data_IF_965948159863
#
_entry.id   IF_965948159863
#
_cell.length_a   1.000
_cell.length_b   1.000
_cell.length_c   1.000
_cell.angle_alpha   90.00
_cell.angle_beta   90.00
_cell.angle_gamma   90.00
#
_symmetry.space_group_name_H-M   'P 1'
#
loop_
_entity.id
_entity.type
_entity.pdbx_description
1 polymer ?
#
# COMPACT_ATOMS: atom_id res chain seq x y z
N UNK A 1 -24.37 -8.57 1.83
CA UNK A 1 -22.88 -9.46 2.62
C UNK A 1 -22.44 -8.16 3.15
N UNK A 2 -22.79 -8.02 4.86
CA UNK A 2 -22.11 -7.43 4.91
C UNK A 2 -21.10 -8.16 5.52
N UNK A 3 -19.31 -7.48 5.94
CA UNK A 3 -18.43 -7.88 6.70
C UNK A 3 -18.51 -7.64 7.80
N UNK A 4 -18.09 -8.56 8.85
CA UNK A 4 -18.73 -8.26 10.48
C UNK A 4 -17.77 -7.41 11.09
N UNK A 5 -17.49 -6.17 11.78
CA UNK A 5 -16.57 -5.38 12.47
C UNK A 5 -15.28 -5.63 12.88
N UNK A 6 -15.03 -7.01 13.15
CA UNK A 6 -14.37 -7.98 13.37
C UNK A 6 -13.28 -8.23 12.12
N UNK A 7 -14.03 -8.40 11.18
CA UNK A 7 -13.19 -8.83 9.96
C UNK A 7 -12.19 -7.37 9.15
N UNK A 8 -13.02 -6.22 9.67
CA UNK A 8 -12.43 -4.81 9.16
C UNK A 8 -11.61 -4.40 10.14
N UNK A 9 -11.31 -5.21 11.39
CA UNK A 9 -10.72 -4.91 12.40
C UNK A 9 -8.94 -6.02 11.53
N UNK A 10 -9.55 -6.97 11.93
CA UNK A 10 -8.16 -7.75 10.96
C UNK A 10 -7.68 -7.15 9.86
N UNK A 11 -8.58 -6.80 8.49
CA UNK A 11 -7.48 -6.11 7.70
C UNK A 11 -7.06 -4.74 7.91
N UNK A 12 -7.43 -4.03 8.90
CA UNK A 12 -6.57 -2.59 9.54
C UNK A 12 -5.22 -3.02 10.37
N UNK A 13 -5.52 -4.52 10.98
CA UNK A 13 -3.83 -5.07 11.96
C UNK A 13 -3.21 -5.13 10.37
N UNK A 14 -3.37 -5.81 9.62
CA UNK A 14 -2.65 -5.99 8.05
C UNK A 14 -2.24 -5.37 7.84
N UNK A 15 -3.11 -3.94 7.25
CA UNK A 15 -2.28 -2.82 7.28
C UNK A 15 -1.73 -2.06 7.93
N UNK A 16 -1.82 -2.52 9.33
CA UNK A 16 -0.75 -1.74 10.08
C UNK A 16 0.57 -2.31 10.35
N UNK A 17 0.73 -3.46 9.72
CA UNK A 17 2.43 -3.89 10.19
C UNK A 17 2.89 -3.66 9.13
N UNK A 18 1.80 -3.56 7.40
CA UNK A 18 3.07 -3.43 6.37
C UNK A 18 2.86 -1.62 5.83
N UNK A 19 3.89 -0.80 6.27
CA UNK A 19 3.82 0.48 6.05
C UNK A 19 3.19 1.16 4.18
N UNK A 20 1.84 1.39 4.53
CA UNK A 20 1.24 1.98 2.84
C UNK A 20 1.31 3.37 2.32
N UNK A 21 1.21 3.67 1.35
CA UNK A 21 0.92 4.83 0.63
C UNK A 21 0.28 5.06 -0.16
N UNK A 22 -1.39 5.33 -0.76
CA UNK A 22 -1.98 6.10 -1.47
C UNK A 22 -1.50 6.72 -2.02
N UNK A 23 -1.50 7.16 -3.19
CA UNK A 23 -0.90 8.26 -4.59
C UNK A 23 -1.72 7.96 -5.84
N UNK A 24 -2.31 9.21 -5.91
CA UNK A 24 -3.39 9.29 -6.76
C UNK A 24 -2.41 9.51 -8.50
N UNK A 25 -2.58 9.33 -9.46
CA UNK A 25 -2.39 9.14 -10.82
C UNK A 25 -2.76 9.53 -11.74
N UNK A 26 -2.22 10.63 -12.23
CA UNK A 26 -3.14 11.70 -13.42
C UNK A 26 -2.36 11.05 -14.74
N UNK A 27 -1.03 10.87 -14.81
CA UNK A 27 -0.44 10.35 -16.43
C UNK A 27 -0.86 8.70 -16.22
N UNK A 28 0.04 7.92 -16.94
CA UNK A 28 0.78 6.33 -17.16
C UNK A 28 2.11 6.64 -16.93
N UNK A 29 2.96 7.86 -17.13
CA UNK A 29 4.23 8.45 -16.37
C UNK A 29 4.50 8.28 -15.52
N UNK A 30 3.21 8.23 -14.21
CA UNK A 30 3.57 8.34 -12.86
C UNK A 30 3.56 7.31 -12.15
N UNK A 31 2.76 6.46 -12.94
CA UNK A 31 3.08 4.49 -12.59
C UNK A 31 4.60 4.27 -12.29
N UNK A 32 5.06 3.36 -11.66
CA UNK A 32 5.64 2.48 -11.41
C UNK A 32 6.18 1.54 -12.50
N UNK A 33 7.60 1.78 -12.62
CA UNK A 33 7.78 0.65 -13.49
C UNK A 33 7.73 -1.00 -13.12
N UNK A 34 7.55 -1.18 -12.04
CA UNK A 34 7.12 -2.55 -11.28
C UNK A 34 6.11 -2.06 -10.43
N UNK A 35 4.51 -3.19 -10.97
CA UNK A 35 3.60 -2.79 -10.00
C UNK A 35 2.85 -4.30 -10.50
N UNK A 36 2.05 -4.50 -9.71
CA UNK A 36 0.83 -5.82 -10.02
C UNK A 36 -0.86 -4.82 -9.78
N UNK A 37 -1.46 -6.19 -10.26
CA UNK A 37 -2.65 -5.78 -10.42
C UNK A 37 -4.31 -6.76 -9.56
N UNK A 38 -4.87 -6.39 -8.83
CA UNK A 38 -5.49 -7.04 -8.64
C UNK A 38 -7.39 -7.95 -9.41
N UNK A 39 -7.94 -8.68 -9.46
CA UNK A 39 -8.63 -8.72 -10.75
C UNK A 39 -10.06 -7.87 -10.79
N UNK A 40 -9.98 -6.86 -9.35
CA UNK A 40 -10.86 -5.92 -9.12
C UNK A 40 -10.64 -4.31 -9.61
N UNK A 41 -9.10 -4.48 -10.45
CA UNK A 41 -8.29 -3.22 -11.45
C UNK A 41 -7.99 -2.02 -10.29
N UNK A 42 -7.21 -2.62 -8.86
CA UNK A 42 -6.45 -2.39 -8.13
C UNK A 42 -4.92 -2.34 -7.96
N UNK A 43 -4.45 -1.18 -8.38
CA UNK A 43 -3.06 -1.21 -8.73
C UNK A 43 -2.16 -1.12 -7.45
N UNK A 44 -0.87 -1.91 -7.27
CA UNK A 44 -0.41 -1.81 -5.85
C UNK A 44 1.34 -2.15 -6.48
N UNK A 45 2.14 -1.52 -5.63
CA UNK A 45 4.09 -1.97 -5.85
C UNK A 45 4.19 -2.17 -4.05
N UNK A 46 5.19 -2.91 -4.28
CA UNK A 46 6.25 -3.29 -2.92
C UNK A 46 7.52 -2.46 -3.04
N UNK A 47 8.01 -1.61 -2.42
CA UNK A 47 9.33 -1.47 -2.63
C UNK A 47 10.29 -2.08 -1.19
N UNK A 48 11.34 -2.80 -1.85
CA UNK A 48 12.30 -3.59 -0.76
C UNK A 48 12.49 -3.20 0.21
N UNK A 49 12.39 -1.27 0.35
CA UNK A 49 12.37 -1.22 1.85
C UNK A 49 11.42 -0.43 2.53
N UNK A 50 10.20 -0.92 1.87
CA UNK A 50 8.88 -0.70 3.08
C UNK A 50 8.88 0.46 3.40
N UNK A 51 8.10 1.93 3.02
CA UNK A 51 8.61 2.91 3.19
C UNK A 51 8.14 2.89 4.92
N UNK A 52 9.45 3.09 5.66
CA UNK A 52 9.62 3.12 6.91
C UNK A 52 9.32 4.88 7.04
N UNK A 53 8.20 5.45 7.30
CA UNK A 53 8.81 7.20 7.71
C UNK A 53 9.76 7.18 9.44
N UNK A 54 10.81 7.58 8.71
CA UNK A 54 11.96 8.11 9.90
C UNK A 54 13.17 6.78 9.58
N UNK A 55 13.97 7.15 8.86
CA UNK A 55 15.13 6.81 9.44
C UNK A 55 16.15 8.08 8.50
N UNK A 56 15.91 9.16 9.21
CA UNK A 56 16.88 10.36 9.13
C UNK A 56 18.68 9.78 8.72
N UNK A 57 18.97 9.63 7.80
CA UNK A 57 20.89 9.46 7.81
C UNK A 57 21.31 10.98 8.50
N UNK A 58 22.51 10.32 9.35
CA UNK A 58 23.65 10.97 9.89
C UNK A 58 23.47 11.71 11.43
N UNK A 59 23.92 10.66 12.36
CA UNK A 59 25.35 10.58 12.54
C UNK A 59 25.93 9.52 13.38
#
# INVERSE_FOLDING_TARGET
>A
MSASPIARQACASITQAIPSKRVLIHDASELPDLYSSTPGGTLYSTTPGGKFPGKRNGK
#
